data_IF_143975229178
#
_entry.id   IF_143975229178
#
_cell.length_a   1.000
_cell.length_b   1.000
_cell.length_c   1.000
_cell.angle_alpha   90.00
_cell.angle_beta   90.00
_cell.angle_gamma   90.00
#
_symmetry.space_group_name_H-M   'P 1'
#
loop_
_entity.id
_entity.type
_entity.pdbx_description
1 polymer ?
#
# COMPACT_ATOMS: atom_id res chain seq x y z
N UNK A 1 -26.61 50.27 5.71
CA UNK A 1 -25.50 49.37 4.81
C UNK A 1 -24.88 48.33 5.43
N UNK A 2 -25.25 47.36 5.28
CA UNK A 2 -24.69 45.61 5.48
C UNK A 2 -23.87 45.35 4.86
N UNK A 3 -22.39 45.29 5.21
CA UNK A 3 -21.24 44.51 4.22
C UNK A 3 -21.71 42.70 4.54
N UNK A 4 -21.55 42.06 3.81
CA UNK A 4 -21.33 40.99 3.36
C UNK A 4 -20.28 40.31 3.75
N UNK A 5 -20.00 39.68 4.67
CA UNK A 5 -18.51 39.23 5.01
C UNK A 5 -18.74 37.37 3.92
N UNK A 6 -17.63 37.49 3.46
CA UNK A 6 -17.60 36.37 2.28
C UNK A 6 -16.25 35.23 3.03
N UNK A 7 -17.03 34.54 3.71
CA UNK A 7 -16.16 32.87 3.97
C UNK A 7 -15.74 32.68 3.11
N UNK A 8 -14.06 32.65 3.29
CA UNK A 8 -13.74 31.99 2.29
C UNK A 8 -13.60 30.53 3.03
N UNK A 9 -14.16 29.46 2.57
CA UNK A 9 -14.42 27.93 2.86
C UNK A 9 -12.57 27.79 2.14
N UNK A 10 -11.91 27.83 3.43
CA UNK A 10 -10.63 26.61 3.32
C UNK A 10 -10.52 25.78 3.08
N UNK A 11 -10.96 24.74 2.14
CA UNK A 11 -10.64 23.42 2.09
C UNK A 11 -9.04 23.13 2.43
N UNK A 12 -9.06 22.33 3.75
CA UNK A 12 -7.56 21.66 4.31
C UNK A 12 -8.31 20.76 3.29
N UNK A 13 -6.89 19.98 2.57
CA UNK A 13 -6.60 18.51 2.29
C UNK A 13 -6.64 18.33 2.99
N UNK A 14 -8.02 17.05 3.08
CA UNK A 14 -7.80 15.57 3.81
C UNK A 14 -6.45 14.91 4.43
N UNK A 15 -5.95 14.95 5.30
CA UNK A 15 -4.72 14.30 5.95
C UNK A 15 -5.19 13.07 5.85
N UNK A 16 -4.98 12.48 4.76
CA UNK A 16 -4.64 10.76 4.53
C UNK A 16 -3.77 10.17 5.09
N UNK A 17 -4.05 8.97 5.98
CA UNK A 17 -2.72 8.27 6.70
C UNK A 17 -2.15 7.67 5.38
N UNK A 18 -0.93 8.45 4.93
CA UNK A 18 0.17 8.11 4.19
C UNK A 18 1.16 7.23 4.53
N UNK A 19 1.04 5.71 3.97
CA UNK A 19 2.07 4.79 4.26
C UNK A 19 3.48 5.36 4.40
N UNK A 20 3.99 5.43 5.80
CA UNK A 20 5.42 6.01 5.88
C UNK A 20 6.49 4.60 5.70
N UNK A 21 7.32 4.34 4.53
CA UNK A 21 8.26 3.47 4.85
C UNK A 21 9.27 3.67 5.01
N UNK A 22 10.14 2.86 6.02
CA UNK A 22 10.98 2.84 6.70
C UNK A 22 12.22 1.78 6.02
N UNK A 23 13.40 2.89 6.36
CA UNK A 23 14.36 1.80 5.68
C UNK A 23 16.01 2.37 6.64
N UNK A 24 16.67 0.92 6.57
CA UNK A 24 18.17 1.46 7.76
C UNK A 24 18.90 2.38 6.12
N UNK A 25 19.75 3.20 6.88
CA UNK A 25 20.52 4.00 6.66
C UNK A 25 21.34 3.29 5.81
N UNK A 26 21.82 3.27 4.42
CA UNK A 26 22.78 2.26 3.40
C UNK A 26 21.91 1.34 2.95
N UNK A 27 20.31 1.03 3.57
CA UNK A 27 19.90 -0.41 3.63
C UNK A 27 19.19 -0.59 2.01
N UNK A 28 19.14 -1.51 1.70
CA UNK A 28 17.85 -2.00 0.64
C UNK A 28 16.57 -2.93 1.12
N UNK A 29 15.86 -2.09 1.57
CA UNK A 29 14.40 -2.86 1.80
C UNK A 29 13.65 -3.00 0.58
N UNK A 30 13.77 -4.30 0.76
CA UNK A 30 12.29 -5.05 -0.26
C UNK A 30 10.82 -5.09 0.65
N UNK A 31 10.11 -4.47 0.15
CA UNK A 31 8.73 -4.83 0.46
C UNK A 31 7.50 -4.43 -0.86
N UNK A 32 6.83 -5.71 -0.39
CA UNK A 32 5.22 -5.72 -1.29
C UNK A 32 3.93 -4.45 -0.59
N UNK A 33 3.72 -3.49 -1.30
CA UNK A 33 2.07 -2.92 -1.35
C UNK A 33 0.96 -2.79 -2.37
N UNK A 34 0.20 -2.62 -1.81
CA UNK A 34 -1.02 -2.48 -2.80
C UNK A 34 -0.90 -1.35 -3.83
N UNK A 35 -0.95 -1.63 -5.04
CA UNK A 35 -1.29 -0.18 -6.13
C UNK A 35 -1.99 0.47 -5.71
N UNK A 36 -2.17 2.09 -5.94
CA UNK A 36 -3.17 2.76 -5.86
C UNK A 36 -3.24 3.50 -4.63
N UNK A 37 -2.47 2.62 -3.34
CA UNK A 37 -2.86 3.35 -2.13
C UNK A 37 -1.51 4.38 -1.83
N UNK A 38 -1.66 5.63 -1.83
CA UNK A 38 -0.76 6.18 -1.23
C UNK A 38 0.73 5.67 -0.22
N UNK A 39 1.68 6.45 -0.93
CA UNK A 39 2.78 5.73 -0.13
C UNK A 39 3.51 6.55 0.16
N UNK A 40 4.92 6.86 1.33
CA UNK A 40 5.87 7.78 1.15
C UNK A 40 7.30 6.79 1.52
N UNK A 41 8.33 7.29 0.78
CA UNK A 41 9.88 6.51 0.71
C UNK A 41 10.09 7.79 1.78
N UNK A 42 11.05 6.92 2.79
CA UNK A 42 11.43 7.95 3.80
C UNK A 42 13.04 8.30 3.10
N UNK A 43 13.08 9.61 3.27
CA UNK A 43 14.68 9.56 3.25
C UNK A 43 15.20 10.81 3.53
N UNK A 44 15.98 10.82 4.93
CA UNK A 44 16.36 11.79 5.98
C UNK A 44 17.38 12.47 5.33
N UNK A 45 17.53 13.43 3.91
CA UNK A 45 18.55 14.12 3.52
C UNK A 45 17.79 15.08 2.72
N UNK A 46 17.57 16.52 2.91
CA UNK A 46 17.56 17.36 2.67
C UNK A 46 17.83 17.67 1.22
N UNK A 47 17.07 18.07 0.19
CA UNK A 47 17.29 17.81 -1.30
C UNK A 47 18.00 16.84 -2.07
N UNK A 48 17.72 15.10 -1.65
CA UNK A 48 18.03 14.50 -1.98
C UNK A 48 17.97 14.00 -3.48
N UNK A 49 18.60 13.50 -4.16
CA UNK A 49 17.99 13.34 -6.22
C UNK A 49 17.30 11.48 -5.31
N UNK A 50 16.64 11.57 -6.97
CA UNK A 50 15.77 10.23 -6.57
C UNK A 50 15.50 10.14 -8.09
N UNK A 51 16.07 8.04 -7.75
CA UNK A 51 16.28 7.51 -9.14
C UNK A 51 15.37 6.55 -9.12
N UNK A 52 14.43 6.31 -10.00
CA UNK A 52 14.51 4.80 -10.19
C UNK A 52 14.55 3.47 -11.37
N UNK A 53 14.39 2.42 -11.23
CA UNK A 53 15.42 1.99 -11.89
C UNK A 53 13.92 0.39 -11.74
N UNK A 54 13.03 0.73 -13.62
CA UNK A 54 11.90 -0.75 -13.39
C UNK A 54 12.77 -2.04 -13.13
N UNK A 55 11.45 -2.79 -12.72
CA UNK A 55 12.34 -4.41 -13.00
C UNK A 55 12.30 -5.08 -14.56
N UNK A 56 11.98 -4.11 -15.29
CA UNK A 56 11.91 -4.77 -17.10
C UNK A 56 13.18 -4.37 -17.17
N UNK A 57 14.53 -3.81 -16.84
CA UNK A 57 15.58 -3.97 -16.96
C UNK A 57 16.09 -2.53 -17.90
N UNK A 58 15.05 -1.43 -17.87
CA UNK A 58 15.46 -0.12 -18.15
C UNK A 58 16.34 0.82 -17.29
N UNK A 59 16.94 1.53 -17.93
CA UNK A 59 17.97 2.86 -17.12
C UNK A 59 17.71 3.39 -16.23
N UNK A 60 18.16 3.86 -15.02
CA UNK A 60 17.37 4.37 -13.88
C UNK A 60 17.95 5.69 -14.32
N UNK A 61 16.58 6.57 -14.45
CA UNK A 61 16.08 7.50 -14.45
C UNK A 61 15.51 8.77 -12.97
N UNK A 62 15.89 10.01 -13.51
CA UNK A 62 15.24 10.74 -12.19
C UNK A 62 13.86 11.24 -11.77
N UNK A 63 13.31 10.84 -10.74
CA UNK A 63 11.82 10.51 -10.76
C UNK A 63 11.43 12.17 -10.45
N UNK A 64 12.36 13.41 -10.74
CA UNK A 64 11.85 14.46 -11.09
C UNK A 64 10.40 15.22 -11.41
N UNK A 65 10.17 14.14 -12.83
CA UNK A 65 9.56 14.26 -14.24
C UNK A 65 8.00 13.50 -14.11
N UNK A 66 7.95 12.64 -13.11
CA UNK A 66 7.21 12.31 -13.26
C UNK A 66 5.40 12.52 -12.13
N UNK A 67 4.37 12.35 -12.89
CA UNK A 67 3.56 13.48 -12.49
C UNK A 67 2.91 12.74 -11.38
N UNK A 68 2.71 11.72 -11.01
CA UNK A 68 2.41 11.27 -9.36
C UNK A 68 3.62 11.25 -8.95
N UNK A 69 4.66 11.88 -8.73
CA UNK A 69 5.88 11.02 -7.80
C UNK A 69 5.93 13.30 -7.63
N UNK A 70 5.80 13.05 -5.88
CA UNK A 70 6.42 14.44 -5.47
C UNK A 70 7.88 14.19 -4.20
N UNK A 71 8.87 14.99 -4.64
CA UNK A 71 9.67 14.96 -3.46
C UNK A 71 9.26 15.98 -2.40
N UNK A 72 9.32 15.70 -0.98
CA UNK A 72 8.83 16.09 -0.03
C UNK A 72 10.36 16.94 0.16
N UNK A 73 9.74 18.43 1.54
CA UNK A 73 11.30 19.28 1.76
C UNK A 73 11.86 18.44 2.41
N UNK A 74 12.04 17.40 3.40
CA UNK A 74 12.81 16.67 4.18
C UNK A 74 13.63 15.36 2.88
N UNK A 75 13.19 15.48 2.41
CA UNK A 75 13.85 14.45 1.04
C UNK A 75 13.52 13.42 0.75
N UNK A 76 12.24 12.93 1.70
CA UNK A 76 11.50 11.66 0.90
C UNK A 76 10.34 11.88 0.01
N UNK A 77 10.37 10.69 -0.98
CA UNK A 77 9.41 10.88 -1.95
C UNK A 77 8.13 10.41 -1.80
N UNK A 78 7.08 11.14 -2.04
CA UNK A 78 5.85 10.65 -1.71
C UNK A 78 5.13 9.97 -3.08
N UNK A 79 4.58 8.87 -3.31
CA UNK A 79 4.17 8.80 -4.70
C UNK A 79 2.65 8.56 -4.61
N UNK A 80 1.83 9.02 -5.23
CA UNK A 80 0.43 9.18 -5.29
C UNK A 80 -0.26 7.94 -5.82
N UNK A 81 -1.17 7.62 -6.03
CA UNK A 81 -1.61 6.31 -6.51
C UNK A 81 -0.74 5.27 -7.28
N UNK A 82 0.54 4.62 -6.66
CA UNK A 82 1.26 4.28 -7.59
C UNK A 82 0.50 2.79 -8.03
N UNK A 83 1.11 2.75 -9.42
CA UNK A 83 0.74 1.67 -10.09
C UNK A 83 1.78 0.62 -10.49
N UNK A 84 1.32 -0.39 -10.81
CA UNK A 84 1.97 -1.98 -10.89
C UNK A 84 3.45 -1.99 -11.58
N UNK A 85 3.19 -0.77 -12.81
CA UNK A 85 4.24 -0.17 -13.41
C UNK A 85 5.41 -0.01 -13.14
N UNK A 86 4.88 1.04 -11.63
CA UNK A 86 6.10 1.19 -10.95
C UNK A 86 6.81 0.48 -9.71
N UNK A 87 6.84 -1.07 -9.85
CA UNK A 87 7.34 -1.84 -9.31
C UNK A 87 9.01 -1.89 -9.91
N UNK A 88 9.92 -1.50 -8.61
CA UNK A 88 11.04 -1.83 -9.37
C UNK A 88 11.81 -0.59 -8.30
N UNK A 89 12.88 -0.86 -8.02
CA UNK A 89 13.92 0.11 -7.28
C UNK A 89 14.10 1.51 -7.30
N UNK A 90 14.02 2.03 -6.01
CA UNK A 90 13.94 3.43 -5.68
C UNK A 90 15.11 3.59 -4.53
N UNK A 91 16.09 4.52 -5.56
CA UNK A 91 17.22 4.90 -4.44
C UNK A 91 17.60 6.54 -4.27
N UNK A 92 17.77 6.45 -3.09
CA UNK A 92 17.96 8.10 -2.54
C UNK A 92 19.17 8.37 -2.44
N UNK A 93 19.83 9.72 -3.00
CA UNK A 93 20.90 9.84 -2.87
C UNK A 93 21.16 11.43 -2.34
N UNK A 94 22.42 11.45 -1.50
CA UNK A 94 22.71 12.96 -1.34
C UNK A 94 22.96 13.92 -2.13
N UNK A 95 23.23 15.16 -2.27
CA UNK A 95 23.60 16.09 -3.18
C UNK A 95 25.33 16.09 -3.23
N UNK A 96 25.90 14.90 -2.50
CA UNK A 96 26.95 14.46 -3.29
C UNK A 96 27.58 12.55 -3.58
N UNK A 97 26.04 12.86 -4.20
CA UNK A 97 25.74 11.39 -5.43
C UNK A 97 25.87 9.98 -3.90
N UNK A 98 26.53 10.22 -2.76
CA UNK A 98 26.33 9.05 -1.86
C UNK A 98 25.29 8.45 -1.70
N UNK A 99 24.89 7.08 -1.64
CA UNK A 99 23.86 6.24 -1.51
C UNK A 99 23.47 6.33 0.39
N UNK A 100 22.51 6.69 0.08
CA UNK A 100 21.36 7.47 1.12
C UNK A 100 20.73 5.79 1.76
N UNK A 101 19.94 5.17 0.90
CA UNK A 101 18.34 4.45 1.38
C UNK A 101 18.48 3.97 -0.52
N UNK A 102 17.97 2.31 -0.31
CA UNK A 102 17.15 1.44 -1.76
C UNK A 102 15.79 1.02 -0.88
N UNK A 103 14.82 1.41 -1.98
CA UNK A 103 13.55 0.24 -1.73
C UNK A 103 13.16 -0.15 -2.77
N UNK A 104 13.42 -1.33 -2.80
CA UNK A 104 12.91 -2.62 -3.95
C UNK A 104 11.46 -2.91 -3.41
N UNK A 105 10.56 -1.99 -4.21
CA UNK A 105 9.16 -2.19 -4.12
C UNK A 105 8.23 -3.03 -5.30
N UNK A 106 7.15 -3.91 -4.74
CA UNK A 106 6.21 -4.65 -5.64
C UNK A 106 5.01 -3.96 -5.42
N UNK A 107 4.70 -2.59 -5.98
CA UNK A 107 2.91 -2.87 -6.11
C UNK A 107 2.15 -3.51 -6.62
N UNK A 108 1.45 -4.19 -6.05
CA UNK A 108 0.58 -5.61 -6.49
C UNK A 108 -0.92 -4.62 -7.18
N UNK A 109 -1.31 -5.62 -8.07
CA UNK A 109 -2.47 -5.32 -8.85
C UNK A 109 -3.47 -4.99 -8.15
N UNK A 110 -4.00 -3.97 -7.35
CA UNK A 110 -5.25 -3.79 -6.44
C UNK A 110 -6.79 -4.00 -7.57
N UNK A 111 -6.41 -4.09 -8.23
CA UNK A 111 -8.08 -4.11 -9.71
C UNK A 111 -7.81 -6.21 -9.89
N UNK A 112 -7.35 -6.51 -9.08
CA UNK A 112 -7.20 -8.13 -9.24
C UNK A 112 -7.47 -8.93 -7.90
N UNK A 113 -7.45 -8.07 -6.91
CA UNK A 113 -7.72 -8.23 -5.17
C UNK A 113 -8.54 -9.69 -5.05
N UNK A 114 -8.18 -10.68 -4.55
CA UNK A 114 -8.77 -11.75 -3.73
C UNK A 114 -9.43 -11.45 -2.99
N UNK A 115 -11.13 -11.28 -2.37
CA UNK A 115 -11.27 -11.00 -1.27
C UNK A 115 -12.05 -12.49 -0.59
N UNK A 116 -11.99 -12.42 0.80
CA UNK A 116 -12.57 -13.81 1.62
C UNK A 116 -13.19 -13.36 2.53
N UNK A 117 -14.53 -13.71 3.42
CA UNK A 117 -14.88 -13.40 4.78
C UNK A 117 -14.64 -15.02 5.37
N UNK A 118 -14.28 -15.18 6.70
CA UNK A 118 -13.48 -16.40 7.21
C UNK A 118 -14.64 -16.77 7.73
N UNK A 119 -15.65 -15.75 8.39
CA UNK A 119 -17.04 -16.20 9.02
C UNK A 119 -17.93 -16.98 7.89
N UNK A 120 -17.97 -16.58 6.53
CA UNK A 120 -19.01 -17.26 5.69
C UNK A 120 -18.06 -18.73 5.08
N UNK A 121 -16.63 -19.17 5.54
CA UNK A 121 -15.99 -20.74 5.06
C UNK A 121 -15.69 -20.39 4.31
N UNK A 122 -15.80 -19.14 3.48
CA UNK A 122 -14.36 -18.81 2.49
C UNK A 122 -13.25 -18.98 2.84
N UNK A 123 -12.34 -19.34 2.05
CA UNK A 123 -11.08 -20.00 1.84
C UNK A 123 -9.92 -19.01 1.04
N UNK A 124 -8.56 -18.68 1.29
CA UNK A 124 -7.75 -18.21 0.95
C UNK A 124 -7.37 -18.55 -0.01
N UNK A 125 -6.87 -18.26 -1.01
CA UNK A 125 -5.94 -18.74 -2.29
C UNK A 125 -5.10 -19.45 -1.85
N UNK A 126 -5.03 -20.96 -1.99
CA UNK A 126 -4.09 -21.64 -2.02
C UNK A 126 -2.44 -21.43 -2.50
N UNK A 127 -1.81 -22.35 -1.44
CA UNK A 127 -0.48 -22.24 -1.78
C UNK A 127 -0.58 -23.25 -3.05
N UNK A 128 0.95 -22.38 -4.38
CA UNK A 128 0.43 -22.80 -5.99
C UNK A 128 2.09 -23.65 -5.88
N UNK A 129 2.57 -24.50 -6.42
CA UNK A 129 3.90 -24.41 -7.20
C UNK A 129 4.10 -24.56 -8.49
N UNK A 130 4.84 -23.70 -9.10
CA UNK A 130 5.70 -23.24 -10.23
C UNK A 130 6.74 -23.65 -10.69
N UNK A 131 6.71 -23.92 -11.62
CA UNK A 131 8.03 -24.18 -12.40
C UNK A 131 8.65 -22.68 -13.21
N UNK A 132 9.30 -21.96 -12.93
CA UNK A 132 9.74 -21.10 -12.91
C UNK A 132 11.39 -20.87 -13.45
N UNK A 133 12.06 -21.67 -14.00
CA UNK A 133 12.97 -21.96 -14.16
C UNK A 133 14.12 -23.20 -12.66
N UNK A 134 13.20 -22.73 -11.94
CA UNK A 134 13.21 -24.12 -11.31
C UNK A 134 11.36 -24.46 -10.59
N UNK A 135 11.85 -25.18 -9.38
CA UNK A 135 10.71 -24.95 -8.56
C UNK A 135 10.43 -24.23 -7.17
N UNK A 136 9.15 -23.44 -7.77
CA UNK A 136 9.38 -22.46 -6.82
C UNK A 136 7.84 -22.76 -6.01
N UNK A 137 7.65 -22.26 -4.83
CA UNK A 137 6.69 -22.01 -4.03
C UNK A 137 5.80 -20.63 -4.16
N UNK A 138 4.30 -20.47 -3.99
CA UNK A 138 4.03 -18.98 -4.43
C UNK A 138 2.69 -19.08 -3.23
N UNK A 139 2.89 -17.97 -2.93
CA UNK A 139 2.33 -18.41 -1.15
C UNK A 139 1.46 -16.63 -0.75
N UNK A 140 0.53 -16.80 0.29
CA UNK A 140 0.44 -15.00 0.49
C UNK A 140 0.98 -14.77 2.08
N UNK A 141 1.93 -13.72 2.13
CA UNK A 141 2.37 -13.35 2.87
C UNK A 141 1.48 -12.26 3.98
N UNK A 142 0.49 -13.12 4.85
CA UNK A 142 -0.23 -12.02 5.24
C UNK A 142 0.05 -10.62 6.41
N UNK A 143 -0.02 -9.39 6.16
CA UNK A 143 -0.54 -8.49 6.76
C UNK A 143 -0.89 -8.83 8.47
N UNK A 144 -0.63 -7.97 9.94
CA UNK A 144 -1.48 -8.19 10.85
C UNK A 144 -2.87 -8.28 10.54
N UNK A 145 -3.94 -8.22 11.39
CA UNK A 145 -5.03 -7.45 11.30
C UNK A 145 -5.40 -6.59 11.95
N UNK A 146 -6.10 -5.60 11.04
CA UNK A 146 -6.48 -4.89 11.70
C UNK A 146 -7.35 -4.67 13.30
N UNK A 147 -6.96 -3.58 14.01
CA UNK A 147 -8.23 -3.52 14.80
C UNK A 147 -9.22 -3.24 14.22
N UNK A 148 -10.05 -3.94 15.42
CA UNK A 148 -11.96 -4.07 15.42
C UNK A 148 -12.48 -3.02 15.04
N UNK A 149 -12.96 -2.57 13.97
CA UNK A 149 -13.65 -1.04 13.34
C UNK A 149 -14.58 -0.15 14.59
N UNK A 150 -15.16 -1.57 15.26
CA UNK A 150 -16.00 -1.71 16.33
C UNK A 150 -15.47 -1.98 17.94
N UNK A 151 -16.00 -1.71 19.15
CA UNK A 151 -15.33 -2.04 20.79
C UNK A 151 -16.75 -2.17 20.99
N UNK A 152 -16.98 -2.95 22.23
CA UNK A 152 -18.51 -3.37 22.90
C UNK A 152 -19.65 -3.83 22.67
N UNK A 153 -19.54 -4.44 20.70
CA UNK A 153 -20.43 -4.58 20.09
C UNK A 153 -20.17 -5.57 18.66
N UNK A 154 -20.66 -6.37 18.06
CA UNK A 154 -20.25 -6.99 16.63
C UNK A 154 -19.47 -6.15 15.77
N UNK A 155 -18.46 -6.16 15.14
CA UNK A 155 -17.95 -5.69 14.10
C UNK A 155 -16.96 -6.68 13.14
N UNK A 156 -15.92 -5.79 12.76
CA UNK A 156 -15.30 -6.33 11.34
C UNK A 156 -14.03 -5.88 11.02
N UNK A 157 -13.22 -6.48 11.49
CA UNK A 157 -11.81 -6.95 10.89
C UNK A 157 -11.24 -7.01 9.67
N UNK A 158 -10.22 -6.49 9.01
CA UNK A 158 -9.22 -7.02 7.87
C UNK A 158 -8.10 -6.77 7.95
N UNK A 159 -7.35 -7.49 6.68
CA UNK A 159 -5.66 -7.77 6.37
C UNK A 159 -5.67 -8.40 5.42
N UNK A 160 -4.34 -7.79 5.11
CA UNK A 160 -4.03 -7.54 3.79
C UNK A 160 -2.76 -8.81 3.17
N UNK A 161 -3.32 -9.31 2.26
CA UNK A 161 -2.13 -10.90 1.89
C UNK A 161 -1.11 -10.14 0.66
N UNK A 162 -0.13 -10.10 0.70
CA UNK A 162 1.08 -10.03 -0.38
C UNK A 162 1.37 -11.28 -0.63
N UNK A 163 1.21 -11.46 -2.49
CA UNK A 163 1.66 -12.62 -3.06
C UNK A 163 3.29 -12.67 -3.15
N UNK A 164 3.69 -14.05 -2.81
CA UNK A 164 5.52 -14.08 -2.29
C UNK A 164 5.53 -15.35 -3.42
N UNK A 165 6.86 -15.20 -3.89
CA UNK A 165 7.29 -16.51 -3.71
C UNK A 165 8.62 -16.99 -3.25
N UNK A 166 8.80 -18.36 -2.89
CA UNK A 166 9.86 -18.77 -2.29
C UNK A 166 10.51 -19.98 -2.80
N UNK A 167 12.18 -19.80 -2.75
CA UNK A 167 13.04 -20.80 -3.86
C UNK A 167 13.75 -21.45 -2.15
N UNK A 168 13.89 -22.91 -2.66
CA UNK A 168 14.06 -23.99 -1.86
C UNK A 168 15.82 -23.21 -1.54
N UNK A 169 15.68 -22.53 -0.10
CA UNK A 169 16.77 -22.11 1.14
C UNK A 169 17.42 -20.75 0.40
N UNK A 170 16.55 -19.92 -0.19
CA UNK A 170 16.48 -18.43 -0.62
C UNK A 170 15.25 -17.72 0.23
N UNK A 171 15.23 -16.70 0.67
CA UNK A 171 14.19 -15.73 1.36
C UNK A 171 13.57 -15.24 0.47
N UNK A 172 11.97 -15.45 0.78
CA UNK A 172 10.82 -15.70 -0.51
C UNK A 172 10.84 -14.17 -0.63
N UNK A 173 10.55 -13.67 -1.82
CA UNK A 173 10.59 -12.26 -1.93
C UNK A 173 8.91 -11.98 -3.10
N UNK A 174 8.29 -10.98 -3.16
CA UNK A 174 7.15 -10.24 -3.55
C UNK A 174 7.16 -10.67 -4.61
N UNK A 175 5.97 -11.18 -5.75
CA UNK A 175 5.95 -12.34 -6.72
C UNK A 175 6.45 -11.29 -8.03
N UNK A 176 6.23 -9.70 -8.10
CA UNK A 176 6.42 -9.27 -9.08
C UNK A 176 7.92 -8.79 -9.69
N UNK A 177 8.55 -8.78 -8.24
CA UNK A 177 9.83 -8.79 -8.41
C UNK A 177 10.72 -9.73 -8.85
N UNK A 178 10.24 -10.99 -8.44
CA UNK A 178 11.02 -12.12 -9.00
C UNK A 178 10.85 -12.57 -10.03
N UNK A 179 9.02 -12.18 -10.74
CA UNK A 179 9.62 -12.99 -12.32
C UNK A 179 9.82 -11.72 -13.29
N UNK A 180 9.72 -10.25 -12.50
CA UNK A 180 10.93 -9.58 -13.65
C UNK A 180 10.36 -9.01 -15.14
N UNK A 181 9.03 -9.10 -15.37
CA UNK A 181 8.08 -8.50 -16.22
C UNK A 181 7.69 -10.47 -16.63
N UNK A 182 8.10 -11.09 -16.75
CA UNK A 182 7.86 -12.63 -16.97
C UNK A 182 6.76 -13.48 -17.07
N UNK A 183 5.48 -13.14 -17.97
CA UNK A 183 4.01 -13.52 -17.79
C UNK A 183 3.80 -14.88 -18.30
N UNK A 184 3.67 -14.82 -16.31
CA UNK A 184 2.78 -16.18 -16.50
C UNK A 184 1.48 -16.23 -15.84
N UNK A 185 0.79 -17.15 -16.11
CA UNK A 185 -0.68 -16.92 -16.03
C UNK A 185 -1.08 -18.08 -14.62
N UNK A 186 -0.84 -17.19 -13.51
CA UNK A 186 -1.38 -18.52 -12.11
C UNK A 186 -2.34 -16.94 -11.42
N UNK A 187 -3.24 -17.77 -11.62
CA UNK A 187 -4.64 -16.99 -10.90
C UNK A 187 -4.07 -16.96 -9.07
N UNK A 188 -2.57 -17.44 -9.02
CA UNK A 188 -2.07 -17.17 -7.59
C UNK A 188 -1.30 -15.80 -7.51
N UNK A 189 -1.49 -15.24 -8.31
CA UNK A 189 -0.40 -14.05 -9.02
C UNK A 189 -1.39 -12.90 -8.84
N UNK A 190 -2.10 -13.09 -7.05
CA UNK A 190 -2.80 -11.62 -6.48
C UNK A 190 -2.34 -11.65 -5.39
N UNK A 191 -2.81 -10.01 -5.06
CA UNK A 191 -3.11 -9.11 -3.45
C UNK A 191 -4.72 -10.26 -3.00
N UNK A 192 -4.57 -10.82 -1.57
CA UNK A 192 -5.71 -11.22 -0.96
C UNK A 192 -6.33 -10.06 0.19
N UNK A 193 -7.40 -9.97 0.24
CA UNK A 193 -7.87 -9.18 1.74
C UNK A 193 -8.51 -10.55 2.27
N UNK A 194 -8.30 -10.43 3.29
CA UNK A 194 -9.36 -10.91 4.32
C UNK A 194 -10.25 -10.14 5.28
N UNK A 195 -11.56 -10.54 5.34
CA UNK A 195 -12.36 -10.18 6.39
C UNK A 195 -12.75 -10.74 7.52
N UNK A 196 -12.96 -10.57 8.63
CA UNK A 196 -13.82 -11.25 9.77
C UNK A 196 -14.66 -10.28 10.73
N UNK A 197 -15.49 -11.10 10.91
CA UNK A 197 -16.31 -10.65 12.44
C UNK A 197 -15.31 -10.52 13.41
N UNK A 198 -15.26 -9.71 14.61
CA UNK A 198 -15.14 -9.36 15.69
C UNK A 198 -16.12 -8.96 16.72
N UNK A 199 -15.07 -8.81 18.05
CA UNK A 199 -15.97 -8.26 19.19
C UNK A 199 -14.67 -8.20 20.07
N UNK A 200 -14.41 -7.05 20.19
CA UNK A 200 -13.30 -6.13 20.92
C UNK A 200 -13.97 -5.42 22.10
N UNK A 201 -13.18 -5.46 23.73
CA UNK A 201 -14.10 -4.61 24.26
C UNK A 201 -13.38 -3.49 24.13
N UNK A 202 -13.99 -2.09 24.46
CA UNK A 202 -13.61 -0.24 24.90
C UNK A 202 -12.30 -0.42 25.35
N UNK A 203 -11.42 0.25 24.85
CA UNK A 203 -10.44 0.56 25.82
C UNK A 203 -10.34 2.61 25.84
N UNK A 204 -11.50 3.01 26.56
CA UNK A 204 -11.98 4.25 26.83
C UNK A 204 -10.61 5.24 27.00
N UNK A 205 -9.40 5.09 27.08
CA UNK A 205 -8.10 5.37 27.13
C UNK A 205 -7.46 5.58 26.13
N UNK A 206 -7.18 4.57 25.53
CA UNK A 206 -7.23 4.98 24.18
C UNK A 206 -8.12 5.99 23.13
N UNK A 207 -8.83 5.98 22.93
CA UNK A 207 -9.96 6.97 22.46
C UNK A 207 -10.04 8.17 22.64
N UNK A 208 -9.70 8.80 23.84
CA UNK A 208 -9.38 10.20 24.03
C UNK A 208 -7.73 10.65 24.10
N UNK A 209 -7.18 9.34 23.23
CA UNK A 209 -5.56 10.33 22.32
C UNK A 209 -5.91 10.02 20.96
N UNK A 210 -7.24 9.51 20.24
CA UNK A 210 -7.12 10.38 19.10
C UNK A 210 -7.39 11.30 18.16
N UNK A 211 -6.62 11.64 17.46
CA UNK A 211 -6.81 12.82 16.70
C UNK A 211 -8.35 12.87 15.90
N UNK A 212 -9.12 14.00 16.58
CA UNK A 212 -10.42 13.56 15.90
C UNK A 212 -10.47 13.47 14.40
N UNK A 213 -11.49 12.10 14.13
CA UNK A 213 -11.59 12.31 12.43
C UNK A 213 -12.76 12.67 12.42
N UNK A 214 -12.55 13.71 11.44
CA UNK A 214 -13.66 14.42 10.48
C UNK A 214 -14.54 13.11 9.92
N UNK A 215 -16.15 12.81 10.70
CA UNK A 215 -16.59 12.29 9.38
C UNK A 215 -17.77 13.00 8.27
N UNK A 216 -17.29 12.61 7.12
CA UNK A 216 -18.75 12.71 6.23
C UNK A 216 -18.96 12.02 5.30
N UNK A 217 -20.42 12.24 5.52
CA UNK A 217 -21.45 11.18 5.33
C UNK A 217 -21.82 11.97 2.93
N UNK A 218 -21.04 10.92 2.51
CA UNK A 218 -21.46 11.21 1.45
C UNK A 218 -22.59 10.47 0.87
N UNK A 219 -23.52 10.88 0.20
CA UNK A 219 -24.54 10.05 -0.12
C UNK A 219 -24.21 9.42 -1.18
N UNK A 220 -24.55 7.84 -1.61
CA UNK A 220 -24.54 7.07 -2.53
C UNK A 220 -25.21 7.47 -3.60
N UNK A 221 -24.38 8.07 -4.59
CA UNK A 221 -25.21 8.30 -5.81
C UNK A 221 -24.79 9.51 -7.20
N UNK A 222 -23.44 8.91 -7.10
CA UNK A 222 -22.51 9.19 -8.71
C UNK A 222 -21.00 8.35 -9.08
N UNK A 223 -21.00 7.49 -9.51
CA UNK A 223 -19.84 6.74 -10.02
C UNK A 223 -19.15 8.00 -10.82
N UNK A 224 -18.02 8.09 -10.64
CA UNK A 224 -16.65 8.38 -11.52
C UNK A 224 -15.73 7.78 -11.39
N UNK A 225 -15.11 7.20 -12.62
CA UNK A 225 -14.29 6.21 -12.86
C UNK A 225 -12.65 6.49 -11.68
N UNK A 226 -12.55 6.23 -10.24
CA UNK A 226 -11.25 6.28 -9.64
C UNK A 226 -12.02 5.18 -8.63
N UNK A 227 -11.45 3.76 -9.06
CA UNK A 227 -11.53 2.62 -8.33
C UNK A 227 -10.50 2.83 -6.79
N UNK A 228 -11.03 3.41 -6.00
CA UNK A 228 -10.07 3.97 -4.80
C UNK A 228 -10.43 2.09 -4.19
N UNK A 229 -9.62 1.36 -3.28
CA UNK A 229 -9.65 0.70 -1.99
C UNK A 229 -10.49 1.46 -0.91
N UNK A 230 -11.62 2.30 -1.18
CA UNK A 230 -12.43 2.88 0.09
C UNK A 230 -12.42 1.52 0.98
N UNK A 231 -11.69 1.00 2.10
CA UNK A 231 -12.41 0.18 2.74
C UNK A 231 -13.47 0.58 3.10
N UNK A 232 -14.72 0.28 2.97
CA UNK A 232 -16.03 0.84 2.69
C UNK A 232 -16.10 1.09 4.29
N UNK A 233 -16.81 1.69 5.17
CA UNK A 233 -17.29 1.55 6.60
C UNK A 233 -18.24 0.84 7.20
N UNK A 234 -19.04 -0.09 5.74
CA UNK A 234 -20.08 -0.72 5.57
C UNK A 234 -19.72 -2.03 5.18
N UNK A 235 -20.13 -2.74 7.40
CA UNK A 235 -20.18 -3.94 7.66
C UNK A 235 -21.08 -4.75 6.21
N UNK A 236 -20.91 -5.60 5.70
CA UNK A 236 -21.39 -6.68 4.62
C UNK A 236 -22.71 -7.07 5.26
N UNK A 237 -22.90 -7.22 6.33
CA UNK A 237 -24.41 -7.87 7.21
C UNK A 237 -25.16 -6.25 7.82
N UNK A 238 -26.32 -6.74 7.22
CA UNK A 238 -27.51 -5.83 7.57
C UNK A 238 -27.99 -6.93 8.40
#
# INVERSE_FOLDING_TARGET
MLTPLWLLSLSLPTLWAEILIRCSYKGLCQQALVSGNDVVLQCDHPKALWYFSSILGEDPFLLSSVPNIKKLPGGSLQLTNPQPSQTGLYHCQDSGNALVVEYEIDFQDVSTLHVTHRGLGQKPLQNETLSLGGRVLVFTRWEPWQDCNRCGEPGERKRLGYCYIEEPQEKAMPCWLYLRGEKTHSSRLRTELQVEACLAPCDHVKETNQPYFIFDIYPLGKLTNNMWLTCPLASIYR
#
